data_IF_071653394473
#
_entry.id   IF_071653394473
#
_cell.length_a   1.000
_cell.length_b   1.000
_cell.length_c   1.000
_cell.angle_alpha   90.00
_cell.angle_beta   90.00
_cell.angle_gamma   90.00
#
_symmetry.space_group_name_H-M   'P 1'
#
loop_
_entity.id
_entity.type
_entity.pdbx_description
1 polymer ?
#
# COMPACT_ATOMS: atom_id res chain seq x y z
N UNK A 1 11.57 33.12 12.47
CA UNK A 1 11.11 33.18 11.23
C UNK A 1 9.70 33.79 11.36
N UNK A 2 9.03 34.12 11.24
CA UNK A 2 7.63 35.11 10.86
C UNK A 2 6.85 33.97 10.62
N UNK A 3 5.11 34.01 10.98
CA UNK A 3 4.43 33.38 10.51
C UNK A 3 3.76 33.06 9.56
N UNK A 4 4.25 34.33 8.58
CA UNK A 4 4.14 34.27 7.17
C UNK A 4 5.20 33.44 6.20
N UNK A 5 6.20 33.46 6.66
CA UNK A 5 7.51 32.26 6.12
C UNK A 5 7.06 30.97 6.43
N UNK A 6 6.70 30.71 7.83
CA UNK A 6 6.04 29.21 7.60
C UNK A 6 5.19 28.42 7.06
N UNK A 7 4.14 30.19 6.81
CA UNK A 7 3.16 29.55 5.81
C UNK A 7 3.13 29.15 4.47
N UNK A 8 4.54 30.24 3.82
CA UNK A 8 5.41 29.83 2.45
C UNK A 8 5.62 28.74 2.38
N UNK A 9 6.41 28.18 3.41
CA UNK A 9 7.42 26.60 3.53
C UNK A 9 6.52 25.45 3.31
N UNK A 10 5.00 25.36 4.38
CA UNK A 10 4.09 24.67 3.98
C UNK A 10 3.49 24.51 2.69
N UNK A 11 3.00 25.44 2.37
CA UNK A 11 2.39 25.43 0.63
C UNK A 11 3.59 25.07 -0.37
N UNK A 12 4.77 25.09 -0.12
CA UNK A 12 5.69 24.62 -1.03
C UNK A 12 6.09 23.05 -0.96
N UNK A 13 6.07 22.70 0.62
CA UNK A 13 6.25 21.61 0.63
C UNK A 13 4.70 20.39 0.15
N UNK A 14 3.98 21.28 0.07
CA UNK A 14 2.21 20.60 -0.21
C UNK A 14 2.26 20.59 -2.17
N UNK A 15 2.65 21.61 -2.67
CA UNK A 15 3.26 21.61 -3.82
C UNK A 15 4.15 20.77 -4.40
N UNK A 16 5.39 20.31 -3.66
CA UNK A 16 6.19 19.40 -4.27
C UNK A 16 5.71 18.16 -3.77
N UNK A 17 5.18 17.77 -2.34
CA UNK A 17 4.79 16.02 -2.26
C UNK A 17 3.44 16.21 -3.16
N UNK A 18 2.76 17.08 -3.41
CA UNK A 18 1.27 17.04 -4.74
C UNK A 18 1.97 16.39 -6.04
N UNK A 19 3.15 17.34 -6.21
CA UNK A 19 3.47 17.03 -7.89
C UNK A 19 4.48 15.57 -7.90
N UNK A 20 5.33 15.29 -6.70
CA UNK A 20 5.49 14.06 -6.76
C UNK A 20 4.69 12.65 -6.95
N UNK A 21 3.51 12.93 -6.01
CA UNK A 21 2.33 11.97 -6.31
C UNK A 21 1.77 11.77 -7.66
N UNK A 22 2.06 13.22 -8.25
CA UNK A 22 1.37 13.06 -9.62
C UNK A 22 1.66 12.57 -10.64
N UNK A 23 3.28 13.16 -10.74
CA UNK A 23 4.35 12.40 -11.49
C UNK A 23 4.57 10.65 -11.09
N UNK A 24 4.21 10.56 -9.92
CA UNK A 24 4.30 8.69 -9.64
C UNK A 24 3.50 8.03 -10.52
N UNK A 25 1.98 8.67 -10.50
CA UNK A 25 0.66 8.13 -10.97
C UNK A 25 0.95 8.05 -12.34
N UNK A 26 1.08 9.04 -12.75
CA UNK A 26 1.12 9.66 -14.39
C UNK A 26 2.60 8.79 -14.87
N UNK A 27 4.02 8.87 -14.65
CA UNK A 27 5.41 8.69 -14.93
C UNK A 27 4.91 6.91 -15.49
N UNK A 28 5.93 6.46 -16.22
CA UNK A 28 6.32 5.70 -17.46
C UNK A 28 6.07 4.43 -16.43
N UNK A 29 5.10 3.57 -16.78
CA UNK A 29 5.13 1.85 -16.32
C UNK A 29 6.42 1.42 -15.90
N UNK A 30 7.15 1.92 -14.78
CA UNK A 30 7.49 0.92 -14.25
C UNK A 30 7.02 -0.44 -13.47
N UNK A 31 7.17 -1.18 -13.96
CA UNK A 31 5.98 -2.88 -13.70
C UNK A 31 6.37 -2.79 -12.31
N UNK A 32 8.01 -2.97 -11.81
CA UNK A 32 8.33 -2.76 -10.10
C UNK A 32 9.11 -1.56 -9.57
N UNK A 33 8.78 -1.34 -8.97
CA UNK A 33 9.33 -0.38 -7.97
C UNK A 33 10.12 -0.79 -6.34
N UNK A 34 11.20 0.03 -5.75
CA UNK A 34 11.29 -0.76 -4.20
C UNK A 34 10.29 -0.31 -3.41
N UNK A 35 10.14 -1.20 -2.39
CA UNK A 35 9.04 -1.10 -1.43
C UNK A 35 9.28 0.38 -0.84
N UNK A 36 10.83 0.89 -0.54
CA UNK A 36 10.93 2.08 0.19
C UNK A 36 10.11 3.21 -0.77
N UNK A 37 10.09 2.82 -2.24
CA UNK A 37 9.56 4.39 -3.19
C UNK A 37 8.03 3.81 -3.03
N UNK A 38 7.43 3.00 -2.70
CA UNK A 38 6.19 2.75 -2.36
C UNK A 38 5.59 3.38 -0.83
N UNK A 39 6.48 3.15 0.14
CA UNK A 39 6.67 4.02 1.69
C UNK A 39 6.67 5.21 1.30
N UNK A 40 7.56 5.94 0.78
CA UNK A 40 7.43 7.16 0.19
C UNK A 40 6.26 7.84 -0.24
N UNK A 41 5.97 7.51 -1.00
CA UNK A 41 4.28 7.79 -1.55
C UNK A 41 3.30 8.05 -0.86
N UNK A 42 3.06 6.86 0.01
CA UNK A 42 2.53 6.57 1.25
C UNK A 42 2.81 7.61 2.11
N UNK A 43 3.87 8.28 2.41
CA UNK A 43 4.18 9.27 3.57
C UNK A 43 3.87 10.43 3.12
N UNK A 44 3.80 10.65 1.98
CA UNK A 44 3.36 12.39 0.73
C UNK A 44 2.02 12.21 1.29
N UNK A 45 1.31 11.06 0.80
CA UNK A 45 -0.12 11.08 0.95
C UNK A 45 -0.86 11.06 2.06
N UNK A 46 -0.32 10.43 3.04
CA UNK A 46 -0.79 11.25 4.79
C UNK A 46 -0.25 12.22 5.00
N UNK A 47 0.97 12.92 4.89
CA UNK A 47 1.08 14.25 4.68
C UNK A 47 0.25 15.28 4.21
N UNK A 48 0.04 15.15 2.97
CA UNK A 48 -1.32 16.29 2.05
C UNK A 48 -2.34 15.93 2.63
N UNK A 49 -3.07 14.39 3.28
CA UNK A 49 -4.33 14.22 4.32
C UNK A 49 -4.24 15.23 5.39
N UNK A 50 -3.15 15.26 6.16
CA UNK A 50 -2.95 15.61 7.24
C UNK A 50 -3.10 17.48 7.28
N UNK A 51 -2.69 17.99 5.79
CA UNK A 51 -2.61 19.42 6.00
C UNK A 51 -4.31 19.76 5.71
N UNK A 52 -4.79 18.61 5.26
CA UNK A 52 -6.59 19.30 4.69
C UNK A 52 -7.47 19.04 6.08
N UNK A 53 -6.79 18.31 6.78
CA UNK A 53 -8.00 18.04 8.06
C UNK A 53 -7.74 18.40 9.29
N UNK A 54 -8.44 19.12 10.28
CA UNK A 54 -8.37 19.33 11.72
C UNK A 54 -7.91 17.54 12.60
N UNK A 55 -7.86 16.55 12.21
CA UNK A 55 -7.86 15.36 12.89
C UNK A 55 -6.84 14.84 12.38
N UNK A 56 -5.66 14.72 12.62
CA UNK A 56 -4.48 13.87 12.52
C UNK A 56 -4.15 12.54 12.65
N UNK A 57 -3.68 11.77 11.22
CA UNK A 57 -3.60 10.46 11.05
C UNK A 57 -2.12 10.63 11.12
N UNK A 58 -1.62 9.41 12.11
CA UNK A 58 -0.55 9.22 12.32
C UNK A 58 0.37 7.71 11.47
N UNK A 59 0.95 7.70 10.57
CA UNK A 59 1.13 7.10 9.73
C UNK A 59 2.85 6.61 10.87
N UNK A 60 2.97 5.31 11.12
CA UNK A 60 4.06 4.63 11.10
C UNK A 60 4.67 3.79 9.95
N UNK A 61 5.61 3.41 9.61
CA UNK A 61 6.16 2.41 7.98
C UNK A 61 7.46 1.79 9.47
N UNK A 62 7.59 0.49 9.01
CA UNK A 62 8.49 0.07 9.55
C UNK A 62 9.02 -1.47 8.57
N UNK A 63 10.07 -1.31 8.19
CA UNK A 63 10.31 -2.38 6.77
C UNK A 63 11.96 -2.99 6.64
N UNK A 64 12.26 -3.40 7.91
CA UNK A 64 13.84 -3.74 8.17
C UNK A 64 14.20 -4.31 7.01
N UNK A 65 15.63 -4.08 6.28
CA UNK A 65 16.20 -5.48 5.44
C UNK A 65 14.59 -5.23 3.89
N UNK A 66 13.57 -4.80 4.45
CA UNK A 66 12.59 -5.20 3.49
C UNK A 66 12.65 -3.80 2.31
N UNK A 67 12.88 -2.80 2.66
CA UNK A 67 12.66 -1.30 1.53
C UNK A 67 13.19 -1.43 0.24
N UNK A 68 14.56 -2.74 0.07
CA UNK A 68 14.91 -2.30 -1.33
C UNK A 68 14.77 -3.47 -2.22
N UNK A 69 13.63 -4.42 -1.34
CA UNK A 69 12.74 -5.19 -2.25
C UNK A 69 12.07 -4.58 -3.36
N UNK A 70 11.46 -5.55 -4.53
CA UNK A 70 11.01 -4.93 -5.59
C UNK A 70 9.68 -5.22 -5.30
N UNK A 71 8.23 -4.78 -5.04
CA UNK A 71 7.46 -4.73 -5.32
C UNK A 71 6.49 -4.30 -6.46
N UNK A 72 5.37 -4.64 -7.13
CA UNK A 72 4.66 -3.66 -8.33
C UNK A 72 4.02 -2.46 -8.00
N UNK A 73 3.89 -1.51 -8.86
CA UNK A 73 4.01 0.26 -8.55
C UNK A 73 2.24 -0.16 -7.96
N UNK A 74 2.39 0.98 -6.83
CA UNK A 74 0.85 1.28 -6.96
C UNK A 74 0.35 -0.12 -5.78
N UNK A 75 0.77 -0.72 -4.98
CA UNK A 75 0.39 -1.65 -4.02
C UNK A 75 -0.31 -1.00 -2.53
N UNK A 76 0.46 0.13 -2.26
CA UNK A 76 0.18 0.19 -0.83
C UNK A 76 -0.68 1.32 -0.78
N UNK A 77 -0.70 2.31 -1.66
CA UNK A 77 -1.76 3.70 -1.87
C UNK A 77 -3.18 3.16 -1.72
N UNK A 78 -3.35 2.65 -2.48
CA UNK A 78 -4.85 1.92 -2.20
C UNK A 78 -5.56 1.32 -0.83
N UNK A 79 -4.32 0.63 -0.55
CA UNK A 79 -4.64 -0.16 1.00
C UNK A 79 -4.81 1.19 2.17
N UNK A 80 -3.76 1.89 2.00
CA UNK A 80 -3.41 3.36 3.15
C UNK A 80 -5.10 4.46 2.62
N UNK A 81 -5.21 4.58 1.39
CA UNK A 81 -6.60 5.49 1.20
C UNK A 81 -7.97 4.20 1.82
N UNK A 82 -8.31 3.02 1.71
CA UNK A 82 -9.02 2.48 2.63
C UNK A 82 -9.23 2.76 3.60
N UNK A 83 -8.03 2.04 4.42
CA UNK A 83 -7.48 2.38 5.81
C UNK A 83 -8.14 3.59 6.28
N UNK A 84 -7.63 4.74 5.50
CA UNK A 84 -8.04 6.07 6.11
C UNK A 84 -9.88 6.32 5.97
N UNK A 85 -10.37 6.38 4.51
CA UNK A 85 -11.53 6.51 3.93
C UNK A 85 -12.55 5.79 5.07
N UNK A 86 -12.62 4.55 5.36
CA UNK A 86 -13.20 3.46 6.09
C UNK A 86 -12.81 3.06 7.38
N UNK A 87 -11.98 3.44 7.89
CA UNK A 87 -11.50 3.17 9.19
C UNK A 87 -11.18 4.15 9.78
N UNK A 88 -10.12 5.02 9.64
CA UNK A 88 -10.21 6.21 10.48
C UNK A 88 -11.41 7.76 10.46
N UNK A 89 -11.46 7.70 8.70
CA UNK A 89 -12.57 9.19 8.71
C UNK A 89 -13.58 8.82 10.04
N UNK A 90 -14.22 7.88 9.51
CA UNK A 90 -15.40 7.69 10.44
C UNK A 90 -15.35 7.91 12.08
N UNK A 91 -14.16 7.68 12.30
CA UNK A 91 -13.90 8.26 14.24
C UNK A 91 -13.57 9.08 14.31
N UNK A 92 -14.17 9.63 15.66
CA UNK A 92 -13.91 10.70 15.97
C UNK A 92 -12.48 10.63 16.83
N UNK A 93 -11.67 12.19 16.45
CA UNK A 93 -10.47 12.28 17.21
C UNK A 93 -9.25 11.54 16.28
N UNK A 94 -9.76 10.82 15.24
CA UNK A 94 -8.50 10.65 14.21
C UNK A 94 -7.83 9.37 14.67
N UNK A 95 -6.59 9.03 14.10
CA UNK A 95 -6.21 7.73 14.24
C UNK A 95 -5.02 7.49 13.73
N UNK A 96 -4.24 6.06 13.88
CA UNK A 96 -3.09 5.31 13.20
C UNK A 96 -3.46 4.60 12.38
N UNK A 97 -2.24 4.28 11.18
CA UNK A 97 -2.05 3.76 10.15
C UNK A 97 -0.56 2.97 10.62
N UNK A 98 -0.56 1.63 10.71
CA UNK A 98 0.96 1.15 10.64
C UNK A 98 1.04 0.13 9.46
N UNK A 99 1.87 0.54 8.75
CA UNK A 99 2.72 -0.61 7.67
C UNK A 99 4.01 -0.83 8.03
N UNK A 100 4.23 -2.44 8.23
CA UNK A 100 4.92 -3.26 8.54
C UNK A 100 5.55 -4.83 6.99
N UNK A 101 6.69 -4.46 6.94
CA UNK A 101 7.05 -5.54 5.94
C UNK A 101 7.77 -6.46 6.87
N UNK A 102 7.88 -7.57 6.42
CA UNK A 102 9.00 -8.71 6.59
C UNK A 102 9.06 -9.88 5.70
N UNK A 103 9.98 -10.20 5.67
CA UNK A 103 10.48 -11.08 5.03
C UNK A 103 10.21 -12.88 5.70
N UNK A 104 9.96 -13.75 5.42
CA UNK A 104 9.41 -14.91 5.82
C UNK A 104 9.56 -15.76 5.11
N UNK A 105 10.35 -17.00 5.22
CA UNK A 105 10.88 -18.07 4.84
C UNK A 105 9.44 -19.10 4.77
N UNK A 106 8.85 -20.03 3.54
CA UNK A 106 7.89 -20.88 3.58
C UNK A 106 8.15 -22.30 4.20
N UNK A 107 7.36 -22.62 4.98
CA UNK A 107 7.23 -24.02 5.63
C UNK A 107 8.47 -25.11 4.60
N UNK A 108 8.10 -24.80 3.12
CA UNK A 108 9.09 -25.67 2.35
C UNK A 108 10.38 -25.24 1.94
N UNK A 109 10.68 -24.20 2.84
CA UNK A 109 11.89 -24.09 2.58
C UNK A 109 12.89 -22.96 0.93
N UNK A 110 11.95 -23.79 -0.06
CA UNK A 110 12.08 -22.93 -0.92
C UNK A 110 11.96 -21.27 -1.83
N UNK A 111 10.65 -21.02 -0.80
CA UNK A 111 10.61 -19.83 -1.40
C UNK A 111 10.73 -18.96 -0.11
N UNK A 112 10.88 -17.83 -0.41
CA UNK A 112 11.04 -16.33 0.98
C UNK A 112 9.51 -15.76 0.75
N UNK A 113 8.84 -15.54 1.34
CA UNK A 113 7.48 -14.25 1.51
C UNK A 113 7.93 -13.13 1.67
N UNK A 114 7.79 -11.79 1.18
CA UNK A 114 7.75 -10.83 1.70
C UNK A 114 5.82 -10.53 1.79
N UNK A 115 6.16 -10.33 3.39
CA UNK A 115 4.60 -9.61 4.02
C UNK A 115 4.68 -8.53 4.39
N UNK A 116 3.69 -7.62 3.78
CA UNK A 116 3.56 -5.82 3.71
C UNK A 116 2.13 -5.95 4.53
N UNK A 117 2.10 -5.85 5.88
CA UNK A 117 0.81 -5.58 6.68
C UNK A 117 0.47 -4.28 6.80
N UNK A 118 -0.83 -3.70 6.48
CA UNK A 118 -1.51 -2.62 6.84
C UNK A 118 -2.39 -2.44 7.94
N UNK A 119 -2.34 -1.96 9.01
CA UNK A 119 -3.10 -1.90 9.94
C UNK A 119 -3.49 -0.34 10.37
N UNK A 120 -4.88 -0.75 10.41
CA UNK A 120 -5.64 0.82 11.02
C UNK A 120 -6.30 0.30 12.49
N UNK A 121 -6.49 1.28 13.70
CA UNK A 121 -7.26 1.39 14.94
C UNK A 121 -8.35 2.15 14.24
N UNK A 122 -9.09 2.08 13.09
CA UNK A 122 -10.60 2.85 12.74
C UNK A 122 -11.69 1.93 13.54
N UNK A 123 -12.96 1.89 12.68
CA UNK A 123 -13.67 1.59 13.62
C UNK A 123 -14.01 0.05 12.83
N UNK A 124 -13.25 -0.94 12.26
CA UNK A 124 -13.66 -1.76 11.82
C UNK A 124 -14.89 -2.12 10.89
N UNK A 125 -14.54 -3.25 10.71
CA UNK A 125 -15.97 -3.75 9.98
C UNK A 125 -16.48 -4.90 10.97
N UNK A 126 -18.08 -5.12 10.34
CA UNK A 126 -18.88 -6.13 10.73
C UNK A 126 -18.81 -7.61 10.14
N UNK A 127 -18.85 -8.78 10.27
CA UNK A 127 -19.21 -10.06 9.92
C UNK A 127 -19.50 -10.16 8.35
N UNK A 128 -20.61 -9.39 7.97
CA UNK A 128 -21.11 -9.23 6.99
C UNK A 128 -20.56 -8.46 5.43
N UNK A 129 -19.64 -7.35 6.31
CA UNK A 129 -19.02 -6.27 5.45
C UNK A 129 -17.77 -7.08 5.22
N UNK A 130 -17.05 -7.98 6.01
CA UNK A 130 -15.97 -8.45 5.78
C UNK A 130 -16.33 -10.05 5.16
N UNK A 131 -17.49 -10.32 5.05
CA UNK A 131 -17.88 -11.65 4.08
C UNK A 131 -18.04 -11.14 2.61
N UNK A 132 -18.31 -10.14 2.44
CA UNK A 132 -18.58 -9.22 1.00
C UNK A 132 -17.38 -9.10 0.35
N UNK A 133 -16.20 -8.57 1.30
CA UNK A 133 -14.95 -8.23 1.07
C UNK A 133 -13.84 -9.57 0.65
N UNK A 134 -14.21 -10.70 1.41
CA UNK A 134 -13.82 -11.88 0.83
C UNK A 134 -13.87 -12.64 -0.06
N UNK A 135 -15.55 -12.71 -0.41
CA UNK A 135 -16.07 -13.23 -1.72
C UNK A 135 -15.96 -12.10 -3.01
N UNK A 136 -15.32 -10.72 -2.70
CA UNK A 136 -15.26 -9.91 -3.96
C UNK A 136 -13.72 -9.74 -4.31
N UNK A 137 -12.76 -10.94 -3.09
CA UNK A 137 -11.19 -11.31 -3.21
C UNK A 137 -11.29 -12.39 -4.25
N UNK A 138 -12.13 -13.41 -3.37
CA UNK A 138 -12.10 -14.61 -4.35
C UNK A 138 -12.76 -14.57 -5.64
N UNK A 139 -13.75 -13.99 -5.93
CA UNK A 139 -14.19 -13.52 -7.33
C UNK A 139 -13.42 -13.67 -8.71
N UNK A 140 -13.56 -14.50 -9.32
CA UNK A 140 -12.70 -14.10 -10.77
C UNK A 140 -13.22 -12.63 -11.48
N UNK A 141 -14.73 -11.99 -11.06
CA UNK A 141 -15.30 -11.42 -12.28
C UNK A 141 -15.17 -9.94 -11.82
N UNK A 142 -14.82 -8.55 -12.29
CA UNK A 142 -14.72 -7.48 -11.74
C UNK A 142 -16.19 -6.98 -11.31
N UNK A 143 -16.02 -7.22 -9.85
CA UNK A 143 -17.50 -7.25 -9.16
C UNK A 143 -17.76 -5.89 -8.89
N UNK A 144 -18.69 -5.42 -10.41
CA UNK A 144 -19.64 -4.32 -10.89
C UNK A 144 -20.91 -4.56 -9.94
N UNK A 145 -21.39 -5.00 -9.01
CA UNK A 145 -22.95 -5.21 -8.94
C UNK A 145 -23.88 -4.31 -7.78
N UNK A 146 -23.04 -3.33 -6.88
CA UNK A 146 -23.40 -2.49 -5.91
C UNK A 146 -23.37 -1.14 -5.54
N UNK A 147 -23.61 0.35 -5.66
CA UNK A 147 -22.90 1.31 -5.29
C UNK A 147 -21.75 1.29 -4.22
N UNK A 148 -21.89 0.17 -2.97
CA UNK A 148 -20.79 0.16 -2.30
C UNK A 148 -19.48 -0.36 -2.70
N UNK A 149 -19.62 -0.91 -4.16
CA UNK A 149 -18.39 -1.79 -4.14
C UNK A 149 -17.11 -0.79 -4.84
N UNK A 150 -17.16 0.59 -5.18
CA UNK A 150 -16.03 1.31 -5.85
C UNK A 150 -15.02 1.56 -4.66
N UNK A 151 -15.05 1.01 -3.64
CA UNK A 151 -13.77 1.72 -2.40
C UNK A 151 -13.77 0.09 -2.57
N UNK A 152 -13.82 -1.12 -2.58
CA UNK A 152 -12.64 -2.14 -2.70
C UNK A 152 -12.61 -2.36 -4.01
N UNK A 153 -12.82 -1.49 -4.74
CA UNK A 153 -11.95 -1.98 -5.94
C UNK A 153 -10.73 -1.75 -5.82
N UNK A 154 -10.08 -0.34 -5.92
CA UNK A 154 -8.83 -0.84 -5.22
C UNK A 154 -7.63 -1.60 -4.81
N UNK A 155 -8.77 -2.33 -3.77
CA UNK A 155 -7.67 -3.54 -2.58
C UNK A 155 -8.09 -4.84 -4.21
N UNK A 156 -9.05 -4.84 -4.48
CA UNK A 156 -9.15 -6.08 -5.56
C UNK A 156 -8.61 -5.71 -6.98
N UNK A 157 -8.31 -4.68 -7.01
CA UNK A 157 -6.92 -4.81 -8.24
C UNK A 157 -5.67 -5.06 -7.40
N UNK A 158 -5.31 -4.77 -6.61
CA UNK A 158 -4.11 -5.04 -6.21
C UNK A 158 -4.12 -6.50 -5.92
N UNK A 159 -4.94 -7.19 -5.27
CA UNK A 159 -5.36 -8.39 -5.57
C UNK A 159 -4.82 -8.91 -6.22
N UNK A 160 -5.62 -9.00 -7.40
CA UNK A 160 -5.78 -9.19 -8.92
C UNK A 160 -4.40 -9.29 -9.67
N UNK A 161 -4.01 -8.02 -9.34
CA UNK A 161 -2.38 -8.00 -9.84
C UNK A 161 -0.90 -9.01 -8.83
N UNK A 162 -1.25 -9.19 -7.99
CA UNK A 162 -0.70 -9.71 -6.98
C UNK A 162 -0.83 -11.11 -7.65
N UNK A 163 -1.41 -12.08 -7.90
CA UNK A 163 -2.41 -13.12 -8.42
C UNK A 163 -2.08 -12.84 -10.03
N UNK A 164 -1.78 -12.48 -10.85
CA UNK A 164 -1.77 -12.41 -12.25
C UNK A 164 -0.41 -12.58 -11.84
N UNK A 165 0.79 -12.02 -11.10
CA UNK A 165 2.35 -11.77 -11.10
C UNK A 165 2.51 -13.19 -10.74
N UNK A 166 2.28 -13.53 -9.48
CA UNK A 166 2.62 -14.48 -8.88
C UNK A 166 2.34 -15.80 -8.42
N UNK A 167 0.86 -15.76 -8.86
CA UNK A 167 -0.31 -17.17 -8.96
C UNK A 167 -0.71 -16.78 -7.71
N UNK A 168 -2.14 -17.87 -7.89
CA UNK A 168 -3.15 -17.39 -6.75
C UNK A 168 -3.23 -17.67 -5.29
N UNK A 169 -1.62 -18.26 -4.64
CA UNK A 169 -1.43 -18.56 -3.57
C UNK A 169 -0.67 -16.99 -3.03
N UNK A 170 -0.41 -16.12 -3.84
CA UNK A 170 -0.66 -15.08 -3.50
C UNK A 170 -1.58 -13.99 -3.37
N UNK A 171 -1.45 -12.39 -2.92
CA UNK A 171 -2.51 -11.74 -2.88
C UNK A 171 -2.98 -11.14 -1.42
N UNK A 172 -3.83 -10.29 -1.50
CA UNK A 172 -4.80 -9.93 -0.25
C UNK A 172 -5.01 -10.98 0.67
N UNK A 173 -4.91 -10.64 1.64
CA UNK A 173 -5.73 -11.45 3.16
C UNK A 173 -6.58 -9.88 4.35
N UNK A 174 -7.64 -10.27 4.20
CA UNK A 174 -8.15 -9.08 5.01
C UNK A 174 -8.78 -9.82 6.37
N UNK A 175 -8.82 -9.05 7.78
CA UNK A 175 -9.45 -9.28 9.27
C UNK A 175 -9.41 -8.09 9.78
N UNK A 176 -10.72 -7.96 10.48
CA UNK A 176 -10.94 -6.55 11.33
C UNK A 176 -11.95 -7.14 11.66
N UNK A 177 -12.40 -6.10 13.04
CA UNK A 177 -13.36 -6.45 14.19
C UNK A 177 -13.64 -5.03 14.75
N UNK A 178 -15.30 -4.75 14.45
CA UNK A 178 -15.64 -3.45 15.14
C UNK A 178 -15.02 -3.04 16.11
N UNK A 179 -14.54 -1.42 15.92
CA UNK A 179 -14.24 -0.64 17.27
C UNK A 179 -12.51 -1.31 17.61
N UNK A 180 -11.97 -2.15 16.87
CA UNK A 180 -10.33 -1.91 17.23
C UNK A 180 -9.75 -2.09 15.65
N UNK A 181 -10.52 -2.03 14.74
CA UNK A 181 -9.65 -1.38 13.27
C UNK A 181 -9.69 -2.93 12.14
N UNK A 182 -8.87 -2.56 10.98
CA UNK A 182 -8.67 -3.75 9.97
C UNK A 182 -7.30 -3.47 9.77
N UNK A 183 -7.16 -4.92 9.43
CA UNK A 183 -5.36 -5.57 9.32
C UNK A 183 -5.86 -6.11 7.43
N UNK A 184 -4.75 -5.49 6.65
CA UNK A 184 -4.93 -6.48 5.34
C UNK A 184 -3.19 -6.76 5.12
N UNK A 185 -3.16 -7.97 4.76
CA UNK A 185 -1.68 -8.44 4.50
C UNK A 185 -1.84 -8.81 3.17
N UNK A 186 -0.61 -8.25 2.25
CA UNK A 186 -0.45 -8.51 1.06
C UNK A 186 1.28 -9.48 0.99
N UNK A 187 0.42 -10.39 0.38
CA UNK A 187 1.85 -11.67 0.44
C UNK A 187 2.39 -11.81 -0.72
N UNK A 188 3.31 -11.79 -1.58
CA UNK A 188 4.05 -11.94 -2.76
C UNK A 188 5.66 -12.77 -2.53
N UNK A 189 5.84 -13.36 -3.34
CA UNK A 189 7.53 -13.98 -3.37
C UNK A 189 8.23 -12.49 -3.15
N UNK A 190 9.62 -13.09 -2.21
CA UNK A 190 10.60 -11.98 -2.67
C UNK A 190 10.65 -11.40 -4.02
N UNK A 191 11.33 -10.63 -4.64
CA UNK A 191 11.74 -10.38 -5.84
C UNK A 191 13.27 -8.74 -5.64
N UNK A 192 14.76 -9.44 -5.85
CA UNK A 192 15.29 -9.03 -5.69
C UNK A 192 15.34 -8.30 -7.51
N UNK A 193 16.46 -7.34 -7.56
CA UNK A 193 16.43 -6.75 -9.06
C UNK A 193 17.66 -7.67 -9.38
N UNK A 194 17.56 -8.92 -10.46
CA UNK A 194 18.71 -9.52 -10.48
C UNK A 194 20.07 -8.09 -11.24
N UNK A 195 20.52 -8.37 -10.38
CA UNK A 195 21.69 -7.61 -11.21
C UNK A 195 21.78 -7.65 -12.70
N UNK A 196 22.22 -6.88 -13.65
CA UNK A 196 22.54 -7.12 -14.98
C UNK A 196 23.79 -7.65 -14.42
N UNK A 197 23.84 -9.19 -15.39
CA UNK A 197 25.06 -9.02 -15.90
C UNK A 197 25.47 -8.46 -16.47
N UNK A 198 26.79 -8.06 -16.37
CA UNK A 198 27.63 -7.45 -17.28
C UNK A 198 28.13 -8.54 -17.89
N UNK A 199 27.34 -8.10 -19.86
CA UNK A 199 27.48 -8.62 -20.37
C UNK A 199 29.35 -8.77 -21.04
N UNK A 200 30.16 -10.21 -20.51
CA UNK A 200 31.21 -10.12 -20.85
C UNK A 200 30.96 -10.13 -22.53
N UNK A 201 32.38 -9.10 -22.04
CA UNK A 201 32.55 -8.68 -24.01
C UNK A 201 33.46 -10.10 -23.79
N UNK A 202 32.51 -10.56 -25.52
CA UNK A 202 33.42 -11.87 -25.92
C UNK A 202 34.01 -11.24 -27.02
N UNK A 203 35.38 -10.53 -26.81
CA UNK A 203 35.95 -9.84 -27.80
C UNK A 203 37.07 -11.44 -27.75
N UNK A 204 37.09 -12.27 -28.60
CA UNK A 204 37.85 -13.26 -28.79
C UNK A 204 37.84 -13.09 -30.71
N UNK A 205 38.75 -12.28 -31.58
CA UNK A 205 39.24 -12.92 -32.42
C UNK A 205 39.33 -11.91 -33.04
#
# INVERSE_FOLDING_TARGET
>A
MTALENEDVRVSEMIEALSQQIHYLIGPVQDMVSLEKELDIVRKYVYLLNCRIDGKVQLMTEAPGAGRLFVPKLILQPIVENAYVHGIKPKKGGGSIMVEAAVNDREDGEKRILEITVMDNGVGMDQAALDQIQELLAGDEPGIKNEYNWQSIGMKNVHDRIRLLYGEEYGIRVTSTVGVGTMVRLLMPVTEREGQTDGKDDTGR
#
